data_IF_249733562635
#
_entry.id   IF_249733562635
#
_cell.length_a   1.000
_cell.length_b   1.000
_cell.length_c   1.000
_cell.angle_alpha   90.00
_cell.angle_beta   90.00
_cell.angle_gamma   90.00
#
_symmetry.space_group_name_H-M   'P 1'
#
loop_
_entity.id
_entity.type
_entity.pdbx_description
1 polymer ?
#
# COMPACT_ATOMS: atom_id res chain seq x y z
N UNK A 1 26.97 -9.96 -0.32
CA UNK A 1 25.93 -8.88 -0.65
C UNK A 1 25.43 -8.50 -1.47
N UNK A 2 24.27 -7.74 -1.30
CA UNK A 2 23.32 -7.41 -2.29
C UNK A 2 23.82 -5.82 -2.81
N UNK A 3 24.23 -5.37 -4.05
CA UNK A 3 24.82 -4.50 -4.60
C UNK A 3 23.26 -3.17 -4.21
N UNK A 4 23.49 -2.31 -3.45
CA UNK A 4 23.30 -1.41 -3.61
C UNK A 4 22.68 -0.64 -5.16
N UNK A 5 21.34 -0.40 -5.57
CA UNK A 5 21.17 -0.15 -7.10
C UNK A 5 21.61 1.80 -7.14
N UNK A 6 21.95 2.50 -7.53
CA UNK A 6 22.24 4.00 -7.50
C UNK A 6 21.94 4.26 -9.11
N UNK A 7 20.55 4.63 -8.90
CA UNK A 7 19.96 5.00 -10.00
C UNK A 7 20.58 6.57 -11.06
N UNK A 8 21.55 7.40 -10.27
CA UNK A 8 21.98 8.37 -10.85
C UNK A 8 23.24 8.12 -12.07
N UNK A 9 23.25 6.23 -11.63
CA UNK A 9 24.45 6.12 -12.81
C UNK A 9 23.77 4.87 -13.87
N UNK A 10 24.12 4.67 -14.73
CA UNK A 10 24.49 2.91 -15.76
C UNK A 10 22.42 3.20 -16.23
N UNK A 11 22.54 2.17 -16.67
CA UNK A 11 20.86 1.53 -17.55
C UNK A 11 19.81 1.79 -15.98
N UNK A 12 18.86 2.98 -16.58
CA UNK A 12 17.71 3.25 -15.94
C UNK A 12 16.43 1.98 -16.05
N UNK A 13 16.18 1.58 -17.06
CA UNK A 13 15.61 0.44 -17.25
C UNK A 13 15.90 -0.84 -16.61
N UNK A 14 16.40 -1.09 -16.46
CA UNK A 14 17.15 -2.65 -15.88
C UNK A 14 17.30 -2.47 -14.98
N UNK A 15 17.55 -1.36 -13.79
CA UNK A 15 17.82 -0.78 -12.72
C UNK A 15 16.41 -0.73 -11.74
N UNK A 16 15.27 0.14 -12.67
CA UNK A 16 13.93 0.08 -12.31
C UNK A 16 13.41 -1.62 -12.28
N UNK A 17 13.35 -1.99 -13.43
CA UNK A 17 12.97 -3.52 -13.23
C UNK A 17 13.55 -4.88 -12.02
N UNK A 18 14.73 -4.48 -11.62
CA UNK A 18 15.17 -5.05 -10.97
C UNK A 18 14.94 -4.94 -9.48
N UNK A 19 14.98 -3.17 -9.30
CA UNK A 19 14.21 -2.48 -7.99
C UNK A 19 13.04 -3.48 -7.38
N UNK A 20 12.08 -3.16 -8.64
CA UNK A 20 10.37 -3.37 -8.71
C UNK A 20 10.27 -5.37 -8.34
N UNK A 21 10.91 -6.04 -9.20
CA UNK A 21 10.90 -7.07 -8.98
C UNK A 21 10.95 -7.83 -7.54
N UNK A 22 11.47 -7.45 -6.52
CA UNK A 22 11.29 -7.83 -5.13
C UNK A 22 10.25 -7.26 -4.49
N UNK A 23 9.95 -5.57 -4.63
CA UNK A 23 8.68 -5.03 -4.12
C UNK A 23 7.56 -5.79 -4.50
N UNK A 24 7.16 -6.50 -5.73
CA UNK A 24 5.94 -7.10 -6.75
C UNK A 24 6.11 -8.38 -5.94
N UNK A 25 7.08 -9.27 -5.71
CA UNK A 25 6.87 -10.25 -4.85
C UNK A 25 6.72 -10.11 -3.58
N UNK A 26 7.01 -9.14 -2.78
CA UNK A 26 6.81 -8.55 -1.55
C UNK A 26 5.05 -8.42 -1.60
N UNK A 27 4.85 -8.05 -2.18
CA UNK A 27 3.32 -7.82 -1.99
C UNK A 27 2.50 -9.45 -2.46
N UNK A 28 3.05 -9.96 -3.81
CA UNK A 28 2.42 -11.20 -4.14
C UNK A 28 2.17 -12.02 -2.80
N UNK A 29 3.47 -12.13 -1.98
CA UNK A 29 3.61 -12.80 -0.91
C UNK A 29 2.84 -12.54 0.46
N UNK A 30 2.89 -10.92 0.73
CA UNK A 30 1.64 -10.48 1.77
C UNK A 30 0.15 -10.58 1.41
N UNK A 31 -0.28 -10.77 -0.27
CA UNK A 31 -1.57 -11.07 -0.14
C UNK A 31 -1.56 -12.75 -0.06
N UNK A 32 -0.81 -13.38 -0.13
CA UNK A 32 -1.04 -14.89 -0.40
C UNK A 32 -1.38 -15.38 1.12
N UNK A 33 -0.32 -14.67 2.48
CA UNK A 33 -0.45 -15.08 3.84
C UNK A 33 -1.95 -14.19 4.47
N UNK A 34 -2.04 -13.17 3.75
CA UNK A 34 -3.08 -12.59 4.51
C UNK A 34 -4.35 -13.52 3.87
N UNK A 35 -4.69 -14.15 3.20
CA UNK A 35 -5.28 -15.20 2.68
C UNK A 35 -5.29 -16.38 3.30
N UNK A 36 -4.24 -16.87 3.49
CA UNK A 36 -3.81 -18.56 4.14
C UNK A 36 -4.30 -18.31 5.79
N UNK A 37 -3.74 -17.12 6.48
CA UNK A 37 -4.57 -16.64 7.88
C UNK A 37 -5.74 -16.62 7.83
N UNK A 38 -6.75 -16.03 6.99
CA UNK A 38 -8.24 -15.87 7.06
C UNK A 38 -8.67 -16.88 6.75
N UNK A 39 -8.18 -17.76 5.99
CA UNK A 39 -8.46 -19.14 5.78
C UNK A 39 -8.19 -20.51 7.19
N UNK A 40 -7.60 -20.09 7.81
CA UNK A 40 -7.06 -20.69 9.24
C UNK A 40 -8.00 -20.54 10.18
N UNK A 41 -8.22 -19.58 10.20
CA UNK A 41 -9.22 -18.41 11.31
C UNK A 41 -10.44 -19.29 10.39
N UNK A 42 -10.77 -18.98 9.88
CA UNK A 42 -12.31 -19.29 9.03
C UNK A 42 -12.38 -20.70 9.48
N UNK A 43 -11.25 -21.46 8.53
CA UNK A 43 -11.74 -22.72 9.02
C UNK A 43 -11.57 -23.96 9.62
N UNK A 44 -10.82 -22.91 11.36
CA UNK A 44 -10.98 -23.75 12.67
C UNK A 44 -11.23 -23.40 13.58
N UNK A 45 -11.72 -21.60 13.87
CA UNK A 45 -12.24 -21.30 14.20
C UNK A 45 -13.77 -20.33 14.21
N UNK A 46 -13.93 -20.85 12.99
CA UNK A 46 -15.73 -20.62 12.82
C UNK A 46 -16.06 -19.08 12.40
N UNK A 47 -17.21 -18.56 12.26
CA UNK A 47 -18.02 -17.36 11.61
C UNK A 47 -17.91 -16.66 12.12
N UNK A 48 -17.79 -16.78 13.42
CA UNK A 48 -17.95 -15.60 14.24
C UNK A 48 -16.34 -14.71 14.80
N UNK A 49 -15.56 -15.67 14.79
CA UNK A 49 -13.80 -15.26 14.73
C UNK A 49 -13.46 -15.03 13.53
N UNK A 50 -14.22 -15.46 12.17
CA UNK A 50 -13.81 -14.71 10.79
C UNK A 50 -14.30 -13.21 10.64
N UNK A 51 -15.43 -12.96 11.23
CA UNK A 51 -16.36 -11.64 10.94
C UNK A 51 -15.37 -10.84 12.05
N UNK A 52 -14.70 -11.31 13.20
CA UNK A 52 -14.09 -10.64 13.88
C UNK A 52 -12.79 -9.97 13.68
N UNK A 53 -12.05 -10.96 12.83
CA UNK A 53 -10.75 -10.72 12.10
C UNK A 53 -10.63 -10.03 10.99
N UNK A 54 -11.97 -9.91 10.06
CA UNK A 54 -12.05 -9.64 8.84
C UNK A 54 -12.58 -7.95 9.91
N UNK A 55 -13.51 -7.73 10.36
CA UNK A 55 -13.47 -6.49 10.87
C UNK A 55 -12.19 -5.29 11.47
N UNK A 56 -11.58 -6.13 12.14
CA UNK A 56 -10.01 -5.65 12.69
C UNK A 56 -9.55 -5.13 11.58
N UNK A 57 -9.18 -6.66 10.58
CA UNK A 57 -8.20 -6.22 9.52
C UNK A 57 -8.51 -4.85 8.35
N UNK A 58 -10.16 -4.55 8.06
CA UNK A 58 -10.55 -3.17 7.88
C UNK A 58 -9.78 -1.85 8.31
N UNK A 59 -9.97 -2.12 9.90
CA UNK A 59 -9.44 -0.57 10.91
C UNK A 59 -7.81 -0.81 10.90
N UNK A 60 -7.30 -1.91 10.92
CA UNK A 60 -6.23 -1.90 10.77
C UNK A 60 -5.36 -1.42 9.17
N UNK A 61 -5.95 -1.93 8.38
CA UNK A 61 -5.62 -1.13 6.58
C UNK A 61 -5.52 0.46 7.24
N UNK A 62 -6.33 0.89 7.55
CA UNK A 62 -6.65 2.81 7.86
C UNK A 62 -5.69 3.03 8.60
N UNK A 63 -4.95 2.40 10.02
CA UNK A 63 -4.18 2.75 11.08
C UNK A 63 -2.66 2.35 10.62
N UNK A 64 -2.20 1.33 9.67
CA UNK A 64 -1.29 0.95 8.70
C UNK A 64 -0.93 1.76 7.49
N UNK A 65 -1.82 2.64 7.04
CA UNK A 65 -2.05 3.20 6.10
C UNK A 65 -1.24 4.69 6.48
N UNK A 66 -1.49 5.22 7.49
CA UNK A 66 -1.13 6.21 8.01
C UNK A 66 0.36 6.20 8.33
N UNK A 67 0.95 5.08 8.47
CA UNK A 67 2.18 4.74 8.90
C UNK A 67 3.09 4.54 7.99
N UNK A 68 2.37 3.72 6.45
CA UNK A 68 3.25 3.36 5.76
C UNK A 68 3.19 5.18 4.66
N UNK A 69 2.40 5.71 5.00
CA UNK A 69 2.53 6.80 4.46
C UNK A 69 3.26 8.00 4.93
N UNK A 70 3.59 7.53 6.20
CA UNK A 70 4.62 8.93 7.13
C UNK A 70 6.11 8.24 6.77
N UNK A 71 6.24 6.77 6.78
CA UNK A 71 7.85 6.30 6.07
C UNK A 71 7.87 6.13 4.75
N UNK A 72 6.76 6.50 3.94
CA UNK A 72 7.17 6.32 2.48
C UNK A 72 7.64 8.12 1.90
N UNK A 73 6.84 8.83 2.76
CA UNK A 73 7.56 10.13 2.75
C UNK A 73 8.77 10.55 2.89
N UNK A 74 9.11 10.17 4.52
CA UNK A 74 10.53 10.46 4.66
C UNK A 74 11.84 9.54 3.63
N UNK A 75 11.16 8.36 3.58
CA UNK A 75 11.79 7.56 2.22
C UNK A 75 12.49 8.06 1.08
N UNK A 76 11.74 8.90 0.81
CA UNK A 76 11.64 10.01 -0.29
C UNK A 76 12.77 11.03 -0.21
N UNK A 77 12.53 11.44 1.25
CA UNK A 77 13.37 12.45 1.09
C UNK A 77 14.69 12.05 1.54
N UNK A 78 15.00 10.99 2.34
CA UNK A 78 16.78 9.55 2.07
C UNK A 78 17.00 9.88 1.06
N UNK A 79 15.94 9.25 -0.16
CA UNK A 79 16.41 8.55 -1.71
C UNK A 79 16.59 10.46 -1.98
N UNK A 80 16.20 11.35 -1.59
CA UNK A 80 16.75 13.15 -2.31
C UNK A 80 17.90 13.33 -1.62
N UNK A 81 18.44 12.91 -0.40
CA UNK A 81 19.79 12.99 0.68
C UNK A 81 20.79 12.13 -0.10
N UNK A 82 20.65 10.94 -0.85
CA UNK A 82 21.12 10.14 -0.92
C UNK A 82 21.88 10.18 -2.75
N UNK A 83 20.60 10.61 -3.76
CA UNK A 83 21.00 11.22 -4.91
C UNK A 83 22.07 12.73 -4.74
N UNK A 84 21.83 13.38 -3.70
CA UNK A 84 22.71 14.93 -3.55
C UNK A 84 24.31 14.36 -2.90
N UNK A 85 24.10 12.94 -2.68
CA UNK A 85 25.89 12.20 -1.88
C UNK A 85 25.94 13.79 -0.64
N UNK A 86 24.68 14.05 0.35
CA UNK A 86 25.04 14.72 1.56
C UNK A 86 24.85 13.47 2.55
N UNK A 87 25.73 13.13 2.68
CA UNK A 87 25.51 12.29 4.45
C UNK A 87 25.42 12.66 5.40
N UNK A 88 25.53 13.48 6.03
CA UNK A 88 25.45 14.45 7.32
C UNK A 88 23.63 14.95 6.85
N UNK A 89 23.44 15.11 6.37
CA UNK A 89 22.19 16.06 6.15
C UNK A 89 20.83 14.20 5.97
N UNK A 90 21.38 13.63 5.21
CA UNK A 90 20.64 11.89 5.52
C UNK A 90 20.42 11.48 6.80
N UNK A 91 21.90 11.10 7.17
CA UNK A 91 21.96 10.92 9.00
C UNK A 91 21.41 11.53 9.47
N UNK A 92 20.96 12.92 9.45
CA UNK A 92 20.02 13.64 10.69
C UNK A 92 18.88 13.48 10.26
N UNK A 93 18.39 13.46 8.65
CA UNK A 93 17.30 13.05 8.40
C UNK A 93 16.71 11.98 9.09
N UNK A 94 17.21 10.78 9.20
CA UNK A 94 17.16 9.77 10.08
C UNK A 94 16.82 9.45 11.28
N UNK A 95 17.44 10.17 12.17
CA UNK A 95 17.42 10.98 13.44
C UNK A 95 15.75 11.66 13.52
N UNK A 96 15.79 12.49 13.05
CA UNK A 96 14.67 13.39 13.32
C UNK A 96 13.55 12.92 12.69
N UNK A 97 13.58 11.95 11.64
CA UNK A 97 12.21 11.38 11.30
C UNK A 97 11.84 9.78 12.30
N UNK A 98 13.01 9.26 12.58
CA UNK A 98 12.86 8.09 13.45
C UNK A 98 12.13 8.57 15.16
N UNK A 99 12.61 9.81 15.36
CA UNK A 99 12.15 9.72 16.94
C UNK A 99 10.48 11.24 16.02
N UNK A 100 10.30 11.39 15.34
CA UNK A 100 9.12 12.02 15.13
C UNK A 100 7.62 10.86 14.78
N UNK A 101 8.16 10.05 13.37
CA UNK A 101 7.43 9.13 13.39
C UNK A 101 7.10 8.14 13.96
N UNK A 102 8.38 7.80 14.99
CA UNK A 102 7.79 6.82 16.55
C UNK A 102 7.24 7.28 17.40
N UNK A 103 7.43 9.05 17.80
CA UNK A 103 6.54 9.17 18.74
C UNK A 103 5.31 9.33 18.40
N UNK A 104 4.70 9.43 17.09
CA UNK A 104 3.50 9.61 16.59
C UNK A 104 2.82 7.89 16.21
N UNK A 105 3.64 7.20 15.83
CA UNK A 105 3.25 5.60 16.29
C UNK A 105 3.08 5.38 17.42
N UNK A 106 3.52 5.64 18.61
CA UNK A 106 3.66 5.64 19.86
C UNK A 106 1.95 6.05 20.27
N UNK A 107 2.16 7.59 20.04
CA UNK A 107 0.80 7.82 20.08
C UNK A 107 -0.58 7.12 19.16
N UNK A 108 -0.33 7.09 18.14
CA UNK A 108 -1.63 6.54 17.52
C UNK A 108 -1.92 4.82 18.20
N UNK A 109 -0.32 4.45 18.60
CA UNK A 109 -0.54 2.93 19.97
C UNK A 109 -1.50 2.80 21.10
N UNK A 110 -1.14 4.26 21.90
CA UNK A 110 -1.67 4.84 22.81
C UNK A 110 -3.40 5.00 23.15
N UNK A 111 -3.39 5.98 21.77
CA UNK A 111 -4.83 6.17 21.53
C UNK A 111 -5.97 4.49 21.08
N UNK A 112 -5.10 3.95 20.11
CA UNK A 112 -6.00 3.27 20.00
C UNK A 112 -6.38 2.05 20.94
N UNK A 113 -5.89 1.63 21.87
CA UNK A 113 -6.33 1.28 23.25
C UNK A 113 -7.09 2.34 24.27
N UNK A 114 -6.29 3.55 24.23
CA UNK A 114 -7.46 3.94 24.94
C UNK A 114 -9.18 4.28 24.25
N UNK A 115 -8.77 4.51 22.97
CA UNK A 115 -10.60 4.31 22.50
C UNK A 115 -11.03 2.98 22.08
N UNK A 116 -10.44 1.94 22.54
CA UNK A 116 -10.89 0.60 21.96
C UNK A 116 -12.34 0.10 22.30
N UNK A 117 -13.03 1.30 23.17
CA UNK A 117 -14.51 0.70 23.51
C UNK A 117 -15.40 1.81 22.39
N UNK A 118 -14.62 2.76 22.63
CA UNK A 118 -15.23 3.66 21.36
C UNK A 118 -15.13 3.27 20.10
N UNK A 119 -14.14 2.45 19.38
CA UNK A 119 -13.93 2.01 18.37
C UNK A 119 -14.86 0.82 18.23
N UNK A 120 -15.02 0.00 19.19
CA UNK A 120 -15.88 -1.39 18.84
C UNK A 120 -17.51 -0.67 18.61
N UNK A 121 -17.40 0.09 19.29
CA UNK A 121 -19.22 0.83 19.33
C UNK A 121 -19.55 1.79 18.03
N UNK A 122 -18.70 2.32 17.45
CA UNK A 122 -18.56 2.67 15.92
C UNK A 122 -18.31 2.26 15.29
N UNK A 123 -17.90 0.97 15.04
CA UNK A 123 -17.92 -0.36 14.13
C UNK A 123 -19.26 -0.44 14.06
N UNK A 124 -20.17 -0.58 15.20
CA UNK A 124 -21.21 -1.55 15.52
C UNK A 124 -21.20 -2.76 15.12
N UNK A 125 -19.86 -3.21 15.73
CA UNK A 125 -19.57 -4.80 16.27
C UNK A 125 -20.78 -5.23 16.65
N UNK A 126 -21.34 -6.52 16.14
CA UNK A 126 -22.67 -7.35 16.90
C UNK A 126 -22.23 -7.73 18.19
N UNK A 127 -23.12 -7.88 18.52
CA UNK A 127 -22.26 -8.19 20.38
C UNK A 127 -21.77 -9.75 20.22
N UNK A 128 -22.06 -10.45 19.86
CA UNK A 128 -21.83 -11.99 19.31
C UNK A 128 -20.51 -12.21 18.99
N UNK A 129 -19.87 -11.42 18.40
CA UNK A 129 -18.83 -10.96 17.65
C UNK A 129 -17.81 -10.17 18.74
N UNK A 130 -18.28 -9.02 19.34
CA UNK A 130 -17.74 -8.13 20.17
C UNK A 130 -16.76 -8.86 20.99
N UNK A 131 -16.72 -9.47 21.80
CA UNK A 131 -15.62 -10.02 22.47
C UNK A 131 -14.28 -10.97 21.52
N UNK A 132 -14.78 -11.45 20.79
CA UNK A 132 -13.70 -12.22 19.55
C UNK A 132 -12.93 -10.85 18.83
N UNK A 133 -13.90 -9.92 18.63
CA UNK A 133 -13.24 -8.67 17.81
C UNK A 133 -12.02 -8.01 19.11
N UNK A 134 -13.19 -7.66 20.27
CA UNK A 134 -11.40 -6.99 21.64
C UNK A 134 -10.79 -7.99 21.69
N UNK A 135 -10.83 -9.24 21.76
CA UNK A 135 -9.22 -9.69 22.56
C UNK A 135 -8.71 -10.12 20.53
N UNK A 136 -9.01 -9.81 19.98
CA UNK A 136 -8.13 -9.49 18.49
C UNK A 136 -7.46 -8.32 18.54
N UNK A 137 -8.18 -7.22 19.07
CA UNK A 137 -7.51 -5.88 18.81
C UNK A 137 -6.29 -5.40 19.68
N UNK A 138 -6.63 -6.47 21.36
CA UNK A 138 -5.87 -5.85 22.18
C UNK A 138 -4.68 -6.71 21.91
N UNK A 139 -4.05 -7.45 21.08
CA UNK A 139 -3.06 -8.05 21.16
C UNK A 139 -2.39 -7.24 19.46
N UNK A 140 -3.27 -7.11 18.18
CA UNK A 140 -2.88 -6.30 17.43
C UNK A 140 -2.23 -5.06 17.55
N UNK A 141 -2.93 -4.50 18.09
CA UNK A 141 -2.04 -2.96 18.76
C UNK A 141 -1.06 -2.60 19.22
N UNK A 142 -0.84 -4.15 19.58
CA UNK A 142 0.63 -4.18 20.09
C UNK A 142 1.72 -3.97 19.39
N UNK A 143 1.35 -4.81 17.46
CA UNK A 143 1.87 -4.98 16.56
C UNK A 143 2.27 -3.53 15.95
N UNK A 144 1.72 -2.42 16.40
CA UNK A 144 1.45 -0.64 15.64
C UNK A 144 2.92 -0.52 15.17
N UNK A 145 3.74 -0.88 16.28
CA UNK A 145 5.33 -0.24 16.90
C UNK A 145 6.43 -1.15 16.16
N UNK A 146 5.86 -2.43 15.89
CA UNK A 146 6.64 -3.47 14.62
C UNK A 146 6.86 -3.34 13.29
N UNK A 147 5.41 -2.64 12.82
CA UNK A 147 4.62 -2.05 11.79
C UNK A 147 5.67 -1.08 11.33
N UNK A 148 5.76 -0.22 11.91
CA UNK A 148 6.38 1.02 11.92
C UNK A 148 8.14 0.59 11.46
N UNK A 149 8.27 0.09 12.39
CA UNK A 149 10.10 -0.42 12.56
C UNK A 149 10.41 -0.87 11.06
N UNK A 150 9.22 -1.99 10.58
CA UNK A 150 9.79 -2.63 9.57
C UNK A 150 9.44 -1.44 8.50
N UNK A 151 8.17 -0.71 8.59
CA UNK A 151 7.92 0.47 6.99
C UNK A 151 9.23 1.48 7.02
N UNK A 152 9.43 1.65 8.56
CA UNK A 152 10.75 2.90 8.63
C UNK A 152 12.28 2.25 7.83
N UNK A 153 12.47 0.63 8.27
CA UNK A 153 13.81 0.67 7.95
C UNK A 153 13.97 0.00 6.66
N UNK A 154 12.58 -0.39 6.23
CA UNK A 154 12.18 -0.80 4.91
C UNK A 154 12.42 0.48 3.70
N UNK A 155 11.98 1.47 4.24
CA UNK A 155 11.66 2.77 3.33
C UNK A 155 13.08 3.44 3.47
N UNK A 156 13.89 3.23 4.25
CA UNK A 156 15.05 4.24 4.47
C UNK A 156 16.58 2.75 3.43
N UNK A 157 16.02 1.59 3.44
CA UNK A 157 16.81 0.91 2.78
C UNK A 157 16.12 1.02 1.54
N UNK A 158 15.05 1.28 0.51
CA UNK A 158 14.34 0.93 -0.55
C UNK A 158 15.06 2.42 -0.94
N UNK A 159 15.33 3.78 -0.26
CA UNK A 159 15.95 4.74 -0.82
C UNK A 159 17.12 4.54 -1.23
N UNK A 160 18.54 4.08 -0.57
CA UNK A 160 19.40 4.11 -1.02
C UNK A 160 19.73 2.51 -2.23
N UNK A 161 18.34 1.94 -2.46
CA UNK A 161 18.53 1.30 -3.51
C UNK A 161 18.54 -0.35 -3.16
N UNK A 162 18.24 -0.53 -2.18
CA UNK A 162 17.86 -2.12 -1.37
C UNK A 162 16.38 -2.36 -1.20
N UNK A 163 15.89 -2.65 -2.11
CA UNK A 163 14.68 -3.73 -2.21
C UNK A 163 14.42 -4.68 -1.83
N UNK A 164 15.63 -5.70 -2.06
CA UNK A 164 15.41 -7.12 -1.63
C UNK A 164 15.43 -7.79 0.19
N UNK A 165 16.65 -6.76 0.83
CA UNK A 165 16.83 -6.80 2.23
C UNK A 165 15.03 -6.83 2.83
N UNK A 166 14.35 -5.72 2.61
CA UNK A 166 12.98 -5.89 2.85
C UNK A 166 11.96 -7.40 2.25
N UNK A 167 12.66 -7.77 1.13
CA UNK A 167 11.47 -8.83 1.14
C UNK A 167 11.87 -9.95 1.38
N UNK A 168 13.24 -9.93 1.85
CA UNK A 168 13.67 -11.33 2.95
C UNK A 168 12.99 -11.60 4.16
N UNK A 169 12.84 -9.97 4.91
CA UNK A 169 12.06 -9.92 6.11
C UNK A 169 10.76 -10.26 5.66
N UNK A 170 9.89 -9.68 5.23
CA UNK A 170 8.74 -9.90 4.62
C UNK A 170 8.53 -11.29 4.71
N UNK A 171 8.94 -12.01 3.48
CA UNK A 171 9.20 -13.81 3.53
C UNK A 171 8.79 -14.60 4.88
N UNK A 172 10.50 -13.79 5.50
CA UNK A 172 10.65 -14.85 6.94
C UNK A 172 9.18 -14.50 7.73
N UNK A 173 8.33 -13.27 8.24
CA UNK A 173 7.22 -13.00 8.68
C UNK A 173 6.36 -13.71 8.60
N UNK A 174 5.95 -13.60 6.97
CA UNK A 174 5.09 -14.50 6.60
C UNK A 174 4.93 -15.83 6.62
N UNK A 175 6.17 -16.34 6.51
CA UNK A 175 6.53 -18.05 6.77
C UNK A 175 5.44 -17.94 8.52
N UNK A 176 6.78 -17.78 9.72
CA UNK A 176 6.24 -17.39 10.79
C UNK A 176 5.11 -17.40 11.24
N UNK A 177 4.66 -16.19 10.63
CA UNK A 177 3.24 -15.82 10.71
C UNK A 177 2.33 -17.50 10.87
N UNK A 178 2.32 -17.65 9.74
CA UNK A 178 0.96 -18.91 9.09
C UNK A 178 1.89 -20.28 10.56
N UNK A 179 3.34 -20.49 10.77
CA UNK A 179 3.72 -21.49 11.53
C UNK A 179 3.19 -21.11 12.83
N UNK A 180 3.03 -19.83 13.33
CA UNK A 180 2.84 -19.33 14.31
C UNK A 180 1.27 -19.49 14.76
N UNK A 181 0.30 -19.11 13.35
CA UNK A 181 -1.28 -19.51 13.22
C UNK A 181 -1.76 -21.25 13.84
N UNK A 182 -0.81 -21.53 13.04
CA UNK A 182 -1.23 -23.56 13.46
C UNK A 182 -0.64 -23.66 14.44
N UNK A 183 0.30 -23.06 15.09
CA UNK A 183 0.63 -23.36 16.49
C UNK A 183 -0.42 -22.82 17.65
N UNK A 184 -0.82 -21.80 17.58
CA UNK A 184 -1.33 -21.22 18.55
C UNK A 184 -3.11 -21.52 18.32
N UNK A 185 -3.55 -21.58 17.37
CA UNK A 185 -4.91 -22.14 17.43
C UNK A 185 -4.56 -23.38 17.29
N UNK A 186 -4.31 -24.28 16.51
CA UNK A 186 -4.62 -26.26 17.11
C UNK A 186 -3.79 -26.45 17.92
N UNK A 187 -2.72 -26.26 18.21
CA UNK A 187 -1.98 -26.61 19.46
C UNK A 187 -2.51 -26.58 20.75
N UNK A 188 -1.97 -24.40 20.55
CA UNK A 188 -2.33 -23.95 22.22
C UNK A 188 -3.62 -23.68 22.33
N UNK A 189 -4.86 -24.05 21.44
CA UNK A 189 -5.85 -23.34 21.25
C UNK A 189 -6.09 -22.08 21.54
N UNK A 190 -5.40 -21.40 21.44
CA UNK A 190 -5.86 -19.48 21.81
C UNK A 190 -7.07 -18.95 21.69
N UNK A 191 -7.39 -19.92 20.17
CA UNK A 191 -8.54 -18.93 19.61
C UNK A 191 -8.31 -17.98 18.47
N UNK A 192 -9.07 -16.80 18.85
CA UNK A 192 -8.55 -15.46 17.72
C UNK A 192 -7.38 -14.81 18.41
N UNK A 193 -6.93 -14.74 19.71
CA UNK A 193 -6.23 -14.04 20.48
C UNK A 193 -5.18 -14.66 19.72
N UNK A 194 -4.77 -16.59 19.72
CA UNK A 194 -3.83 -16.50 18.86
C UNK A 194 -3.02 -16.46 17.68
N UNK A 195 -3.99 -16.35 17.02
CA UNK A 195 -4.28 -16.17 15.94
C UNK A 195 -3.72 -14.10 15.72
N UNK A 196 -3.95 -12.89 16.41
CA UNK A 196 -3.41 -11.99 16.45
C UNK A 196 -1.93 -11.89 17.42
N UNK A 197 -1.29 -12.71 18.16
CA UNK A 197 -0.51 -12.87 18.61
C UNK A 197 0.49 -13.56 17.87
N UNK A 198 0.55 -14.59 16.95
CA UNK A 198 1.43 -15.11 15.90
C UNK A 198 1.40 -14.03 14.77
N UNK A 199 0.34 -13.15 14.31
CA UNK A 199 0.84 -11.65 13.56
C UNK A 199 1.64 -10.86 13.96
N UNK A 200 1.70 -10.66 15.64
CA UNK A 200 2.43 -9.42 15.64
C UNK A 200 3.88 -9.79 16.31
N UNK A 201 3.98 -11.18 16.90
CA UNK A 201 5.26 -11.60 16.90
C UNK A 201 5.86 -12.19 15.91
N UNK A 202 5.38 -12.37 14.46
CA UNK A 202 6.27 -12.34 13.15
C UNK A 202 5.65 -10.57 12.69
N UNK A 203 5.57 -9.73 12.83
CA UNK A 203 5.96 -8.55 12.70
C UNK A 203 7.29 -7.87 13.53
N UNK A 204 7.05 -8.25 14.67
CA UNK A 204 8.14 -7.96 15.32
C UNK A 204 9.67 -8.91 14.97
N UNK A 205 9.42 -9.94 14.19
CA UNK A 205 10.39 -10.62 13.65
C UNK A 205 11.03 -9.78 12.71
N UNK A 206 10.26 -8.99 11.77
CA UNK A 206 10.68 -8.25 10.77
C UNK A 206 11.27 -6.96 11.05
N UNK A 207 10.27 -7.04 12.09
CA UNK A 207 10.41 -4.98 12.06
C UNK A 207 11.92 -4.76 13.11
N UNK A 208 12.15 -6.04 14.34
CA UNK A 208 13.26 -5.98 14.26
C UNK A 208 14.67 -6.39 13.69
N UNK A 209 14.29 -8.01 12.84
CA UNK A 209 15.10 -8.19 12.11
C UNK A 209 15.59 -7.48 11.15
N UNK A 210 14.96 -6.47 10.43
CA UNK A 210 15.49 -5.39 9.62
C UNK A 210 16.29 -4.33 10.67
N UNK A 211 15.87 -4.02 11.33
CA UNK A 211 16.45 -2.97 12.48
C UNK A 211 18.03 -3.60 12.55
N UNK A 212 18.12 -4.91 13.48
CA UNK A 212 19.28 -5.83 13.30
C UNK A 212 20.13 -5.53 12.46
N UNK A 213 19.27 -5.58 11.30
CA UNK A 213 20.18 -6.04 10.20
C UNK A 213 21.03 -4.56 9.60
N UNK A 214 20.04 -3.27 9.80
CA UNK A 214 20.65 -1.98 9.66
C UNK A 214 21.84 -1.63 10.26
N UNK A 215 21.58 -2.58 12.14
CA UNK A 215 22.81 -2.08 12.74
C UNK A 215 23.62 -2.76 12.86
N UNK A 216 24.07 -3.79 11.89
CA UNK A 216 25.15 -4.36 12.14
C UNK A 216 26.00 -4.72 11.09
N UNK A 217 24.86 -4.62 9.67
CA UNK A 217 25.93 -5.00 8.00
C UNK A 217 25.22 -3.65 7.53
N UNK A 218 24.99 -2.08 8.50
CA UNK A 218 24.76 -1.03 7.20
C UNK A 218 25.46 0.02 7.88
N UNK A 219 26.26 0.14 8.68
CA UNK A 219 27.13 0.98 9.16
C UNK A 219 27.05 1.94 8.93
N UNK A 220 26.88 2.18 7.19
CA UNK A 220 26.80 3.74 6.49
C UNK A 220 25.99 4.45 6.98
N UNK A 221 24.46 3.96 7.34
CA UNK A 221 23.30 4.52 7.24
C UNK A 221 23.31 4.43 9.41
N UNK A 222 24.13 4.39 9.74
CA UNK A 222 23.76 4.43 11.13
C UNK A 222 24.03 6.10 11.64
N UNK A 223 23.47 6.55 12.64
CA UNK A 223 23.49 8.01 12.81
C UNK A 223 24.67 8.02 14.05
N UNK A 224 25.71 8.75 13.75
CA UNK A 224 26.86 8.82 14.76
C UNK A 224 26.40 10.09 15.44
N UNK A 225 26.93 10.17 16.42
CA UNK A 225 26.15 11.37 17.66
C UNK A 225 26.40 12.48 17.24
N UNK A 226 27.50 13.10 16.33
CA UNK A 226 27.56 14.16 16.03
C UNK A 226 26.78 15.11 14.97
N UNK A 227 25.40 13.64 14.51
CA UNK A 227 24.55 14.43 13.29
C UNK A 227 23.01 14.28 14.56
N UNK A 228 22.73 13.63 15.54
CA UNK A 228 21.72 13.35 16.49
C UNK A 228 21.64 14.88 16.78
N UNK A 229 21.22 15.99 15.87
CA UNK A 229 21.13 17.76 16.06
C UNK A 229 19.76 17.51 15.40
N UNK A 230 18.79 18.35 16.46
CA UNK A 230 17.68 18.69 15.72
C UNK A 230 17.51 20.09 14.25
N UNK A 231 17.14 19.73 13.75
CA UNK A 231 16.95 21.13 12.90
C UNK A 231 15.57 21.09 12.14
N UNK A 232 15.16 22.16 12.33
CA UNK A 232 13.75 22.88 11.99
C UNK A 232 13.21 23.07 10.26
N UNK A 233 14.18 23.12 9.65
CA UNK A 233 14.15 23.18 8.48
C UNK A 233 14.14 21.73 7.76
N UNK A 234 14.96 20.77 7.93
CA UNK A 234 14.61 19.29 7.64
C UNK A 234 13.43 18.55 8.21
N UNK A 235 13.12 18.73 9.25
CA UNK A 235 12.33 18.45 10.29
C UNK A 235 10.59 18.93 9.32
N UNK A 236 10.35 20.18 9.31
CA UNK A 236 9.34 21.01 8.13
C UNK A 236 9.24 20.24 6.62
N UNK A 237 10.92 19.37 6.21
CA UNK A 237 10.78 19.11 4.90
C UNK A 237 10.29 17.54 4.69
N UNK A 238 10.43 16.51 5.56
CA UNK A 238 10.18 15.84 5.92
C UNK A 238 8.49 15.59 6.61
N UNK A 239 8.01 16.44 7.51
CA UNK A 239 6.56 16.30 8.16
C UNK A 239 6.14 16.51 6.79
N UNK A 240 6.26 17.33 5.90
CA UNK A 240 5.55 17.95 4.76
C UNK A 240 5.29 17.13 4.04
N UNK A 241 6.22 15.98 3.20
CA UNK A 241 6.17 15.12 2.47
C UNK A 241 5.81 13.78 3.42
N UNK A 242 5.73 13.61 4.22
CA UNK A 242 5.35 12.38 5.19
C UNK A 242 3.60 12.22 5.27
N UNK A 243 3.54 14.04 6.17
CA UNK A 243 2.31 14.25 6.14
C UNK A 243 1.12 13.98 5.31
N UNK A 244 1.75 14.47 4.41
CA UNK A 244 1.12 14.54 2.84
C UNK A 244 0.67 13.30 2.15
N UNK A 245 1.98 12.42 2.08
CA UNK A 245 1.79 11.01 1.85
C UNK A 245 1.26 10.17 2.25
N UNK A 246 0.55 10.21 3.72
CA UNK A 246 0.30 9.57 4.70
C UNK A 246 -1.33 9.93 4.40
N UNK A 247 -1.61 11.09 4.23
CA UNK A 247 -2.95 11.84 3.79
C UNK A 247 -3.69 11.06 2.86
N UNK A 248 -2.40 11.37 1.70
CA UNK A 248 -3.02 10.19 0.38
C UNK A 248 -2.91 9.32 0.62
N UNK A 249 -2.22 8.18 1.79
CA UNK A 249 -2.51 7.15 1.53
C UNK A 249 -4.14 6.69 1.98
N UNK A 250 -4.16 7.57 3.24
CA UNK A 250 -5.49 6.99 4.11
C UNK A 250 -6.99 7.64 3.14
N UNK A 251 -6.28 8.22 2.38
CA UNK A 251 -7.52 8.94 1.26
C UNK A 251 -7.82 8.07 0.19
N UNK A 252 -6.94 7.60 -0.12
CA UNK A 252 -7.17 6.18 -1.11
C UNK A 252 -7.81 4.54 -0.34
N UNK A 253 -7.44 4.67 0.71
CA UNK A 253 -8.57 3.67 1.30
C UNK A 253 -9.41 4.10 1.51
N UNK A 254 -9.85 5.06 2.23
CA UNK A 254 -11.03 5.59 2.71
C UNK A 254 -12.02 6.17 1.42
N UNK A 255 -11.64 5.88 0.15
CA UNK A 255 -12.51 6.50 -1.23
C UNK A 255 -12.93 5.17 -1.65
N UNK A 256 -12.49 3.87 -1.70
CA UNK A 256 -13.04 2.47 -2.10
C UNK A 256 -14.30 2.01 -1.25
N UNK A 257 -14.26 2.63 0.45
CA UNK A 257 -15.19 2.30 1.02
C UNK A 257 -16.74 3.60 0.92
N UNK A 258 -16.72 4.41 -0.26
CA UNK A 258 -17.60 5.23 -0.32
C UNK A 258 -18.56 4.79 -1.61
N UNK A 259 -17.59 3.87 -2.29
CA UNK A 259 -18.18 3.24 -3.67
C UNK A 259 -18.88 1.88 -3.14
N UNK A 260 -18.28 1.22 -2.25
CA UNK A 260 -18.80 -0.19 -1.61
C UNK A 260 -20.78 0.13 -1.20
N UNK A 261 -20.71 1.11 -0.38
CA UNK A 261 -21.83 1.31 0.24
C UNK A 261 -23.05 1.33 -1.24
N UNK A 262 -22.56 2.38 -2.10
CA UNK A 262 -23.67 2.34 -3.59
C UNK A 262 -23.53 0.46 -4.04
N UNK A 263 -22.55 -0.18 -4.21
CA UNK A 263 -22.95 -1.34 -4.81
C UNK A 263 -23.58 -2.05 -3.86
N UNK A 264 -23.33 -2.47 -2.57
CA UNK A 264 -24.31 -2.65 -1.80
C UNK A 264 -25.78 -2.86 -1.92
N UNK A 265 -26.20 -1.35 -2.55
CA UNK A 265 -27.79 -1.00 -2.97
C UNK A 265 -28.17 -1.58 -3.89
N UNK A 266 -27.43 -2.43 -4.71
CA UNK A 266 -27.93 -3.53 -5.97
C UNK A 266 -28.09 -4.85 -5.89
N UNK A 267 -27.72 -5.21 -4.47
CA UNK A 267 -28.63 -6.31 -3.78
C UNK A 267 -26.86 -7.97 -3.52
N UNK A 268 -27.32 -8.55 -3.27
CA UNK A 268 -26.15 -9.33 -2.79
C UNK A 268 -25.57 -9.64 -4.12
N UNK A 269 -26.09 -10.25 -5.23
CA UNK A 269 -25.53 -10.75 -6.45
C UNK A 269 -24.18 -9.87 -6.83
N UNK A 270 -24.27 -8.36 -6.85
CA UNK A 270 -23.90 -7.58 -7.44
C UNK A 270 -22.70 -7.13 -6.10
N UNK A 271 -23.03 -7.79 -4.70
CA UNK A 271 -21.78 -7.54 -3.98
C UNK A 271 -20.57 -8.34 -4.34
N UNK A 272 -21.44 -9.58 -4.38
CA UNK A 272 -20.21 -10.90 -4.27
C UNK A 272 -19.84 -10.70 -6.14
N UNK A 273 -19.92 -10.37 -6.98
CA UNK A 273 -19.67 -10.26 -8.03
C UNK A 273 -18.21 -9.24 -7.70
N UNK A 274 -18.89 -7.78 -7.16
CA UNK A 274 -17.76 -7.01 -6.90
C UNK A 274 -16.66 -7.27 -6.26
N UNK A 275 -17.30 -8.22 -4.99
CA UNK A 275 -16.24 -8.15 -4.04
C UNK A 275 -15.19 -9.56 -4.27
N UNK A 276 -15.24 -10.58 -5.38
CA UNK A 276 -14.70 -11.27 -5.92
C UNK A 276 -13.56 -10.65 -7.31
N UNK A 277 -14.08 -9.52 -7.75
CA UNK A 277 -13.73 -9.00 -9.12
C UNK A 277 -12.70 -7.92 -8.15
N UNK A 278 -13.00 -6.85 -7.50
CA UNK A 278 -11.91 -6.35 -6.80
C UNK A 278 -10.52 -7.19 -6.29
N UNK A 279 -10.94 -8.05 -5.75
CA UNK A 279 -9.79 -9.46 -5.25
C UNK A 279 -8.73 -9.47 -6.45
N UNK A 280 -9.62 -10.12 -7.59
CA UNK A 280 -8.43 -9.76 -9.02
C UNK A 280 -7.77 -8.59 -9.47
N UNK A 281 -8.52 -7.69 -9.57
CA UNK A 281 -8.55 -6.44 -9.73
C UNK A 281 -7.09 -5.85 -8.87
N UNK A 282 -6.89 -5.68 -7.96
CA UNK A 282 -6.06 -5.65 -6.77
C UNK A 282 -4.47 -6.44 -7.25
N UNK A 283 -5.05 -7.49 -7.77
CA UNK A 283 -4.09 -8.57 -7.80
C UNK A 283 -2.93 -8.21 -9.17
N UNK A 284 -3.72 -7.83 -9.88
CA UNK A 284 -3.54 -7.35 -11.85
C UNK A 284 -2.61 -6.00 -11.89
N UNK A 285 -3.79 -5.34 -10.74
CA UNK A 285 -2.63 -3.63 -11.27
C UNK A 285 -1.90 -3.78 -9.92
N UNK A 286 -1.36 -4.18 -8.46
CA UNK A 286 -1.18 -3.97 -7.98
C UNK A 286 0.89 -3.97 -8.10
N UNK A 287 1.22 -4.97 -9.31
CA UNK A 287 2.09 -4.26 -9.76
C UNK A 287 3.01 -2.85 -10.26
N UNK A 288 1.64 -2.20 -11.05
CA UNK A 288 1.41 -0.70 -11.63
C UNK A 288 2.21 0.05 -10.28
N UNK A 289 1.55 -0.25 -9.06
CA UNK A 289 1.61 0.25 -7.77
C UNK A 289 3.38 0.13 -7.63
N UNK A 290 3.79 -0.49 -7.74
CA UNK A 290 5.18 -0.97 -7.40
C UNK A 290 6.35 -0.79 -8.15
N UNK A 291 6.07 -0.46 -9.45
CA UNK A 291 6.67 0.40 -10.09
C UNK A 291 6.72 1.57 -10.15
N UNK A 292 5.34 2.26 -9.64
CA UNK A 292 5.23 3.58 -9.13
C UNK A 292 6.31 3.72 -7.80
N UNK A 293 6.71 3.30 -7.08
CA UNK A 293 7.34 3.14 -5.83
C UNK A 293 8.74 3.25 -6.59
N UNK A 294 9.15 1.93 -7.15
CA UNK A 294 10.74 2.07 -7.92
C UNK A 294 10.70 3.53 -8.88
N UNK A 295 10.01 3.92 -9.41
CA UNK A 295 10.16 5.39 -10.33
C UNK A 295 10.13 6.02 -8.97
N UNK A 296 9.38 6.41 -8.09
CA UNK A 296 9.94 7.16 -6.84
C UNK A 296 10.90 7.50 -6.50
N UNK A 297 12.18 6.26 -6.18
CA UNK A 297 12.92 6.17 -5.47
C UNK A 297 14.27 6.46 -6.45
N UNK A 298 13.81 6.35 -8.03
CA UNK A 298 14.76 6.54 -9.47
C UNK A 298 14.66 8.12 -9.32
N UNK A 299 13.29 8.52 -9.53
CA UNK A 299 13.54 9.76 -9.53
C UNK A 299 13.66 11.16 -8.41
N UNK A 300 13.66 10.60 -7.07
CA UNK A 300 13.96 11.10 -6.17
C UNK A 300 15.47 11.20 -5.92
N UNK A 301 16.31 9.89 -6.58
CA UNK A 301 17.71 9.94 -6.20
C UNK A 301 18.23 11.01 -7.54
N UNK A 302 17.58 11.23 -8.42
CA UNK A 302 18.40 11.97 -9.63
C UNK A 302 17.96 13.56 -9.63
N UNK A 303 16.71 13.88 -8.62
CA UNK A 303 16.32 15.33 -8.30
C UNK A 303 17.17 15.51 -7.43
N UNK A 304 17.49 14.70 -6.26
CA UNK A 304 18.58 15.25 -5.34
C UNK A 304 19.80 15.27 -6.41
N UNK A 305 20.39 14.52 -7.28
CA UNK A 305 21.92 14.99 -7.73
C UNK A 305 21.34 15.91 -8.89
N UNK A 306 20.37 16.67 -9.34
CA UNK A 306 20.87 17.19 -10.00
C UNK A 306 20.14 17.43 -11.53
N UNK A 307 19.95 16.17 -11.85
CA UNK A 307 20.10 15.71 -13.03
C UNK A 307 18.63 15.41 -13.84
N UNK A 308 18.46 16.62 -14.44
CA UNK A 308 17.21 16.63 -15.27
C UNK A 308 17.15 16.36 -16.49
N UNK A 309 17.97 15.46 -17.10
CA UNK A 309 18.00 15.16 -18.08
C UNK A 309 17.65 13.43 -17.66
N UNK A 310 18.46 12.85 -16.66
CA UNK A 310 17.99 11.43 -16.40
C UNK A 310 16.48 11.13 -15.52
N UNK A 311 16.22 12.57 -14.93
CA UNK A 311 14.98 12.10 -14.56
C UNK A 311 13.80 12.45 -15.63
N UNK A 312 13.90 13.12 -17.13
CA UNK A 312 12.90 12.52 -18.05
C UNK A 312 13.70 11.41 -18.84
N UNK A 313 14.83 10.83 -19.00
CA UNK A 313 14.91 9.24 -19.12
C UNK A 313 14.25 8.33 -18.13
N UNK A 314 14.14 8.65 -16.93
CA UNK A 314 13.53 7.77 -15.96
C UNK A 314 11.96 8.00 -15.93
N UNK A 315 11.19 9.14 -16.71
CA UNK A 315 9.92 9.40 -17.12
C UNK A 315 9.63 8.51 -18.35
N UNK A 316 10.61 8.19 -19.14
CA UNK A 316 10.09 7.73 -20.48
C UNK A 316 10.20 6.11 -20.23
N UNK A 317 11.56 6.19 -19.58
CA UNK A 317 11.80 4.55 -19.08
C UNK A 317 10.78 4.01 -18.32
N UNK A 318 10.28 4.27 -17.24
CA UNK A 318 9.47 4.03 -16.47
C UNK A 318 8.01 3.99 -17.28
N UNK A 319 7.35 5.20 -17.93
CA UNK A 319 6.22 4.77 -19.29
C UNK A 319 6.16 4.11 -19.97
N UNK A 320 7.22 3.58 -20.55
CA UNK A 320 7.30 2.59 -21.28
C UNK A 320 7.36 1.40 -20.56
N UNK A 321 7.41 0.75 -19.71
CA UNK A 321 7.56 -0.40 -18.57
C UNK A 321 6.24 -0.14 -18.18
N UNK A 322 5.54 0.67 -17.59
CA UNK A 322 4.75 0.65 -17.02
C UNK A 322 3.22 0.57 -18.09
N UNK A 323 3.25 1.14 -19.36
CA UNK A 323 2.41 1.11 -20.15
C UNK A 323 2.61 -0.39 -20.70
N UNK A 324 3.58 -1.05 -21.27
CA UNK A 324 3.82 -2.60 -21.39
C UNK A 324 3.22 -3.34 -20.58
N UNK A 325 3.12 -2.78 -19.58
CA UNK A 325 2.73 -4.16 -18.20
C UNK A 325 1.14 -4.01 -18.33
N UNK A 326 0.92 -2.82 -18.37
CA UNK A 326 -0.73 -2.53 -18.25
C UNK A 326 -1.46 -3.04 -19.16
N UNK A 327 -0.78 -2.95 -20.57
CA UNK A 327 -1.22 -3.57 -21.96
C UNK A 327 -1.65 -5.02 -21.57
N UNK A 328 -0.34 -5.56 -21.41
CA UNK A 328 -0.55 -7.13 -21.33
C UNK A 328 -0.89 -7.70 -20.37
N UNK A 329 -1.39 -6.75 -19.04
CA UNK A 329 -2.20 -7.33 -17.91
C UNK A 329 -3.73 -7.05 -18.25
N UNK A 330 -4.10 -5.91 -19.17
CA UNK A 330 -5.49 -5.89 -19.61
C UNK A 330 -5.74 -6.91 -20.65
N UNK A 331 -4.91 -6.76 -21.58
CA UNK A 331 -5.18 -8.61 -22.36
C UNK A 331 -5.33 -9.70 -21.90
N UNK A 332 -4.79 -10.04 -20.98
CA UNK A 332 -4.84 -11.35 -19.87
C UNK A 332 -6.51 -11.27 -19.30
N UNK A 333 -6.64 -10.16 -18.62
CA UNK A 333 -7.94 -9.85 -17.45
C UNK A 333 -8.99 -9.93 -18.88
N UNK A 334 -8.98 -8.98 -19.45
CA UNK A 334 -10.15 -9.00 -20.64
C UNK A 334 -10.39 -10.13 -20.97
N UNK A 335 -9.52 -11.02 -21.51
CA UNK A 335 -9.56 -12.32 -22.10
C UNK A 335 -10.09 -13.14 -21.95
N UNK A 336 -9.70 -13.38 -20.17
CA UNK A 336 -10.22 -14.30 -19.06
C UNK A 336 -11.18 -13.80 -18.08
N UNK A 337 -11.44 -12.71 -17.99
CA UNK A 337 -12.27 -11.96 -16.72
C UNK A 337 -13.53 -13.20 -16.45
N UNK A 338 -14.27 -14.41 -17.39
CA UNK A 338 -15.29 -14.98 -16.58
C UNK A 338 -14.41 -15.95 -15.99
N UNK A 339 -13.72 -16.96 -16.36
CA UNK A 339 -12.22 -18.05 -15.67
C UNK A 339 -11.93 -17.26 -15.00
N UNK A 340 -11.31 -16.36 -14.63
CA UNK A 340 -10.82 -15.28 -13.27
C UNK A 340 -11.97 -15.28 -12.43
N UNK A 341 -13.21 -15.08 -12.29
CA UNK A 341 -14.63 -14.93 -11.47
C UNK A 341 -14.84 -16.43 -11.40
N UNK A 342 -14.54 -17.40 -12.15
CA UNK A 342 -15.12 -18.63 -11.60
C UNK A 342 -14.21 -19.46 -10.79
N UNK A 343 -13.04 -18.98 -10.30
CA UNK A 343 -11.99 -19.12 -9.35
C UNK A 343 -12.24 -18.83 -7.94
N UNK A 344 -12.92 -17.53 -7.92
CA UNK A 344 -13.83 -17.08 -6.90
C UNK A 344 -14.92 -17.05 -6.56
N UNK A 345 -15.69 -17.58 -7.57
CA UNK A 345 -17.40 -17.64 -7.24
C UNK A 345 -17.67 -18.89 -8.13
N UNK A 346 -18.36 -20.10 -7.45
CA UNK A 346 -19.38 -21.07 -7.92
C UNK A 346 -19.72 -20.60 -9.84
N UNK A 347 -19.48 -21.91 -10.52
CA UNK A 347 -19.25 -21.72 -12.02
C UNK A 347 -21.05 -21.76 -11.63
N UNK A 348 -21.41 -22.27 -10.82
CA UNK A 348 -22.94 -22.18 -11.11
C UNK A 348 -24.27 -21.18 -10.75
N UNK A 349 -23.10 -20.17 -10.79
CA UNK A 349 -23.72 -18.23 -10.33
C UNK A 349 -23.15 -17.55 -11.59
N UNK A 350 -23.76 -18.22 -12.61
CA UNK A 350 -23.69 -17.63 -14.27
C UNK A 350 -23.95 -15.86 -13.98
N UNK A 351 -24.86 -15.64 -13.23
CA UNK A 351 -25.29 -14.17 -13.05
C UNK A 351 -24.30 -13.50 -12.53
N UNK A 352 -23.38 -13.64 -11.51
CA UNK A 352 -22.25 -12.85 -10.66
C UNK A 352 -21.14 -13.23 -10.87
N UNK A 353 -20.96 -14.13 -12.28
CA UNK A 353 -19.86 -14.13 -12.93
C UNK A 353 -20.09 -13.20 -13.88
N UNK A 354 -20.99 -13.39 -14.78
CA UNK A 354 -21.27 -12.13 -15.62
C UNK A 354 -21.37 -10.93 -15.15
N UNK A 355 -21.86 -10.67 -14.24
CA UNK A 355 -21.74 -8.90 -13.19
C UNK A 355 -20.25 -8.86 -13.40
N UNK A 356 -19.51 -9.73 -12.57
CA UNK A 356 -17.70 -9.45 -12.14
C UNK A 356 -17.39 -9.43 -13.83
N UNK A 357 -17.27 -10.38 -14.45
CA UNK A 357 -16.59 -10.22 -15.90
C UNK A 357 -16.73 -8.85 -16.62
N UNK A 358 -18.14 -8.52 -16.64
CA UNK A 358 -18.23 -7.05 -17.05
C UNK A 358 -17.40 -5.80 -16.06
N UNK A 359 -17.19 -5.70 -14.80
CA UNK A 359 -16.23 -5.23 -13.80
C UNK A 359 -15.30 -5.04 -14.46
N UNK A 360 -14.69 -6.73 -14.58
CA UNK A 360 -12.98 -6.58 -14.93
C UNK A 360 -12.82 -6.37 -16.60
N UNK A 361 -13.27 -6.39 -17.18
CA UNK A 361 -13.32 -5.84 -18.66
C UNK A 361 -13.31 -4.31 -18.67
N UNK A 362 -14.34 -3.78 -17.83
CA UNK A 362 -14.23 -2.36 -18.10
C UNK A 362 -12.56 -1.66 -17.37
N UNK A 363 -12.53 -2.15 -15.99
CA UNK A 363 -11.59 -1.70 -15.24
C UNK A 363 -9.84 -2.19 -16.14
N UNK A 364 -9.85 -3.29 -16.27
CA UNK A 364 -9.05 -4.22 -16.83
C UNK A 364 -8.12 -3.46 -18.56
N UNK A 365 -9.82 -2.76 -19.05
CA UNK A 365 -9.34 -2.26 -20.22
C UNK A 365 -8.25 -0.73 -20.05
N UNK A 366 -8.58 -0.47 -18.48
CA UNK A 366 -7.98 0.90 -18.63
C UNK A 366 -6.84 1.24 -17.68
N UNK A 367 -6.24 -0.25 -17.34
CA UNK A 367 -4.89 -0.28 -16.36
C UNK A 367 -3.86 0.90 -16.92
N UNK A 368 -3.70 0.93 -17.98
CA UNK A 368 -2.68 2.55 -18.19
C UNK A 368 -3.31 3.90 -17.12
N UNK A 369 -4.31 3.95 -17.48
CA UNK A 369 -5.29 5.23 -16.49
C UNK A 369 -4.06 5.06 -15.43
N UNK A 370 -4.55 3.31 -14.53
CA UNK A 370 -4.07 3.68 -13.15
C UNK A 370 -2.40 3.48 -12.98
N UNK A 371 -1.88 2.95 -14.00
CA UNK A 371 -0.69 3.16 -13.89
C UNK A 371 -0.10 4.19 -14.52
N UNK A 372 -0.55 5.28 -15.49
CA UNK A 372 0.09 6.91 -15.10
C UNK A 372 -0.60 7.37 -14.37
N UNK A 373 -1.17 7.33 -13.52
CA UNK A 373 -1.39 7.72 -12.28
C UNK A 373 -0.66 7.52 -10.58
N UNK A 374 -0.17 6.16 -11.22
CA UNK A 374 0.59 5.76 -9.86
C UNK A 374 1.91 6.64 -10.02
N UNK A 375 2.39 6.65 -11.41
CA UNK A 375 3.84 7.51 -11.60
C UNK A 375 3.69 9.02 -11.08
N UNK A 376 2.28 9.56 -11.43
CA UNK A 376 2.24 10.91 -11.59
C UNK A 376 2.35 11.29 -9.84
N UNK A 377 1.66 10.28 -8.83
CA UNK A 377 1.60 10.06 -7.64
C UNK A 377 3.16 10.10 -7.17
N UNK A 378 4.07 9.50 -7.41
CA UNK A 378 5.61 9.21 -7.52
C UNK A 378 6.56 9.70 -7.42
N UNK A 379 5.86 10.53 -9.19
CA UNK A 379 6.49 11.88 -9.83
C UNK A 379 6.65 13.24 -8.76
N UNK A 380 5.49 13.72 -8.35
CA UNK A 380 5.53 14.71 -7.79
C UNK A 380 5.75 14.40 -6.08
N UNK A 381 5.55 13.55 -5.77
CA UNK A 381 6.27 13.15 -4.34
C UNK A 381 7.80 13.14 -4.20
N UNK A 382 8.53 12.70 -5.44
CA UNK A 382 9.88 12.61 -5.57
C UNK A 382 10.50 14.50 -5.78
N UNK A 383 9.93 15.35 -6.52
CA UNK A 383 10.29 16.44 -6.75
C UNK A 383 10.13 17.76 -5.49
N UNK A 384 9.31 16.65 -4.87
CA UNK A 384 8.95 17.57 -2.96
C UNK A 384 7.64 18.28 -3.07
N UNK A 385 6.85 18.02 -4.03
CA UNK A 385 5.42 18.23 -4.26
C UNK A 385 4.25 17.36 -4.10
N UNK A 386 4.74 16.51 -2.80
CA UNK A 386 3.30 15.75 -2.34
C UNK A 386 2.43 16.28 -1.97
N UNK A 387 1.78 17.81 -2.35
CA UNK A 387 0.40 17.69 -2.38
C UNK A 387 -0.12 17.84 -3.78
N UNK A 388 0.43 18.34 -4.72
CA UNK A 388 -0.27 17.33 -6.02
C UNK A 388 -0.81 16.03 -5.74
N UNK A 389 0.36 14.93 -5.48
CA UNK A 389 -0.21 13.96 -5.37
C UNK A 389 -1.91 13.64 -4.23
N UNK A 390 -1.86 14.72 -3.84
CA UNK A 390 -3.41 14.67 -2.43
C UNK A 390 -4.06 15.19 -3.87
N UNK A 391 -3.89 16.08 -4.40
CA UNK A 391 -4.81 16.42 -5.25
C UNK A 391 -5.49 15.65 -6.39
N UNK A 392 -4.04 15.04 -6.98
CA UNK A 392 -4.93 13.65 -7.77
C UNK A 392 -5.52 12.83 -7.20
N UNK A 393 -5.44 12.55 -6.35
CA UNK A 393 -5.95 11.18 -5.02
C UNK A 393 -7.47 11.84 -5.22
N UNK A 394 -7.90 12.86 -4.89
CA UNK A 394 -9.05 13.92 -4.55
C UNK A 394 -9.85 14.28 -5.99
N UNK A 395 -9.35 14.24 -7.06
CA UNK A 395 -9.91 14.45 -7.94
C UNK A 395 -10.19 13.25 -8.52
N UNK A 396 -9.36 11.49 -8.60
CA UNK A 396 -9.81 10.42 -8.90
C UNK A 396 -10.70 9.82 -8.32
N UNK A 397 -10.32 9.86 -6.66
CA UNK A 397 -11.58 9.22 -5.96
C UNK A 397 -13.06 10.24 -5.82
N UNK A 398 -12.50 11.78 -6.01
CA UNK A 398 -14.08 12.66 -5.67
C UNK A 398 -14.64 12.39 -7.27
N UNK A 399 -14.00 12.64 -8.31
CA UNK A 399 -15.13 12.25 -9.59
C UNK A 399 -15.52 10.88 -9.59
N UNK A 400 -15.02 9.81 -9.23
CA UNK A 400 -15.23 8.51 -9.32
C UNK A 400 -16.43 8.35 -8.13
N UNK A 401 -16.44 9.16 -7.37
CA UNK A 401 -17.64 8.79 -6.41
C UNK A 401 -19.21 9.28 -6.58
N UNK A 402 -18.95 11.22 -7.01
CA UNK A 402 -19.60 11.89 -7.84
C UNK A 402 -20.40 11.12 -9.56
N UNK A 403 -19.01 10.49 -9.79
CA UNK A 403 -20.08 9.64 -11.16
C UNK A 403 -20.61 8.30 -10.94
N UNK A 404 -20.03 8.08 -9.67
CA UNK A 404 -20.85 6.47 -9.47
C UNK A 404 -22.41 6.93 -9.31
N UNK A 405 -22.50 7.37 -8.52
CA UNK A 405 -23.88 8.16 -8.09
C UNK A 405 -24.83 8.89 -9.29
N UNK A 406 -24.32 9.28 -9.86
CA UNK A 406 -24.67 9.98 -11.13
C UNK A 406 -25.28 9.09 -12.08
N UNK A 407 -23.85 8.26 -12.62
CA UNK A 407 -24.01 7.49 -14.09
C UNK A 407 -24.79 6.26 -13.81
N UNK A 408 -25.00 5.93 -12.11
CA UNK A 408 -25.77 4.68 -11.42
C UNK A 408 -27.64 4.65 -11.63
N UNK A 409 -27.57 6.08 -11.20
CA UNK A 409 -28.91 6.56 -10.92
C UNK A 409 -29.85 6.52 -12.36
N UNK A 410 -28.72 6.35 -13.42
CA UNK A 410 -29.63 6.70 -14.96
C UNK A 410 -29.91 5.02 -15.24
N UNK A 411 -31.11 5.28 -15.26
CA UNK A 411 -31.59 3.40 -16.41
C UNK A 411 -30.86 2.46 -17.41
N UNK A 412 -29.99 3.70 -18.39
CA UNK A 412 -29.62 2.82 -19.26
C UNK A 412 -27.98 2.27 -18.31
N UNK A 413 -27.55 3.14 -17.89
CA UNK A 413 -25.85 2.56 -16.89
C UNK A 413 -26.53 1.43 -16.40
N UNK A 414 -27.28 1.65 -15.11
CA UNK A 414 -27.47 0.87 -14.21
C UNK A 414 -25.86 0.55 -13.07
N UNK A 415 -25.51 -0.55 -12.80
CA UNK A 415 -24.66 -0.86 -12.11
C UNK A 415 -23.11 -0.70 -13.27
N UNK A 416 -23.49 -0.59 -14.54
CA UNK A 416 -22.36 -0.18 -14.86
C UNK A 416 -21.37 0.91 -15.53
N UNK A 417 -22.87 2.05 -14.52
CA UNK A 417 -22.12 3.21 -14.02
C UNK A 417 -21.26 3.07 -12.98
N UNK A 418 -21.42 2.56 -12.14
CA UNK A 418 -20.35 2.64 -11.16
C UNK A 418 -19.22 2.20 -12.02
N UNK A 419 -18.93 0.85 -12.17
CA UNK A 419 -17.47 0.34 -13.31
C UNK A 419 -16.80 1.43 -14.06
N UNK A 420 -18.07 2.29 -14.96
CA UNK A 420 -17.00 3.04 -15.71
C UNK A 420 -16.60 4.81 -15.33
N UNK A 421 -17.11 4.39 -13.65
CA UNK A 421 -16.74 6.19 -12.70
C UNK A 421 -15.10 5.45 -12.54
N UNK A 422 -14.71 4.86 -12.50
CA UNK A 422 -13.56 4.44 -11.81
C UNK A 422 -12.41 4.99 -12.57
N UNK A 423 -12.47 4.55 -14.01
CA UNK A 423 -11.49 4.92 -15.23
C UNK A 423 -11.54 5.86 -15.75
N UNK A 424 -13.04 7.19 -15.33
CA UNK A 424 -12.98 8.61 -15.62
C UNK A 424 -12.21 8.94 -14.84
N UNK A 425 -12.43 8.74 -13.42
CA UNK A 425 -11.96 9.27 -12.24
C UNK A 425 -10.36 9.07 -12.57
N UNK A 426 -9.64 8.14 -12.79
CA UNK A 426 -8.21 8.23 -13.35
C UNK A 426 -7.64 8.98 -14.17
N UNK A 427 -8.51 8.93 -15.41
CA UNK A 427 -8.60 9.91 -16.38
C UNK A 427 -8.86 11.59 -16.02
N UNK A 428 -9.14 11.70 -15.44
CA UNK A 428 -9.48 12.96 -15.11
C UNK A 428 -8.37 13.89 -14.49
N UNK A 429 -7.65 12.93 -13.51
CA UNK A 429 -6.31 13.23 -12.43
C UNK A 429 -5.30 13.04 -13.67
N UNK A 430 -5.45 12.08 -14.38
CA UNK A 430 -3.89 11.77 -15.43
C UNK A 430 -3.73 12.79 -16.33
N UNK A 431 -4.98 13.91 -17.07
CA UNK A 431 -5.04 14.98 -17.75
C UNK A 431 -4.84 16.03 -16.56
N UNK A 432 -5.17 16.32 -15.70
CA UNK A 432 -4.69 17.07 -14.32
C UNK A 432 -3.60 17.21 -14.48
N UNK A 433 -2.92 16.39 -13.65
CA UNK A 433 -1.18 15.86 -13.51
C UNK A 433 -0.75 16.05 -14.52
N UNK A 434 -0.51 15.72 -15.62
CA UNK A 434 0.29 15.69 -17.17
C UNK A 434 0.35 17.40 -17.63
N UNK A 435 -1.19 18.07 -17.77
CA UNK A 435 -1.31 19.17 -17.71
C UNK A 435 -0.39 19.87 -16.66
N UNK A 436 -0.59 19.72 -15.36
CA UNK A 436 0.11 20.86 -14.54
C UNK A 436 1.54 20.46 -14.75
N UNK A 437 2.37 19.20 -14.92
CA UNK A 437 3.91 18.67 -15.23
C UNK A 437 4.50 19.29 -16.28
N UNK A 438 3.33 19.66 -17.84
CA UNK A 438 4.34 20.17 -18.70
C UNK A 438 4.05 21.90 -18.68
N UNK A 439 2.72 22.69 -17.39
CA UNK A 439 3.12 24.09 -17.34
C UNK A 439 3.67 24.45 -16.44
N UNK A 440 4.22 23.65 -15.54
CA UNK A 440 5.43 23.97 -14.19
C UNK A 440 6.68 23.55 -14.64
N UNK A 441 6.74 23.68 -15.81
CA UNK A 441 8.23 23.70 -16.71
C UNK A 441 8.39 24.84 -17.37
#
# INVERSE_FOLDING_TARGET
MTKDLDFTQGSISKKILLFSLPLMAGNIFQQLYNVVDTLIVGRFLGEASLAAVGSAYTLMIFITSILIGLTMGSGVYFSICHGQKNTARMKQSIYISFLSIGALSLFLNAISYIFLEEIIRFMQIPADVASYFRDYLLWIFSGIIAVFLYNYFAALLRAVGNSLIPLVFLIVSALLNIALDLLFILVFQQGVAGAAKATVIAEYASGLGILCYCLFYRKDLLVEKKYRRWDPSIFRDISRLSLLTSLQQSIMNFGILLVQGLVNSFGTIVMAAFAAGVKIDTLAYSPLMDFGNAFSTAIAQNYGAGDQKRIKECVIASAKMVVSFALLTSVIIYAFAPELMAFFVPRAATETIAIGAGYLRIEGACYIGIGILSMLYAYYRAIKEPGMSVILTILSLGSRVILAYALSALPFFGVTGIWLSIPIGWAIADVYGVWKGVRGR
#
